data_IF_693986150995
#
_entry.id   IF_693986150995
#
_cell.length_a   1.000
_cell.length_b   1.000
_cell.length_c   1.000
_cell.angle_alpha   90.00
_cell.angle_beta   90.00
_cell.angle_gamma   90.00
#
_symmetry.space_group_name_H-M   'P 1'
#
loop_
_entity.id
_entity.type
_entity.pdbx_description
1 polymer ?
#
# COMPACT_ATOMS: atom_id res chain seq x y z
N UNK A 1 33.92 -22.19 57.83
CA UNK A 1 33.79 -23.65 58.01
C UNK A 1 33.42 -24.27 56.61
N UNK A 2 34.43 -24.74 56.00
CA UNK A 2 34.49 -25.03 54.49
C UNK A 2 33.53 -26.42 54.14
N UNK A 3 32.86 -26.31 53.34
CA UNK A 3 31.68 -27.39 52.63
C UNK A 3 31.58 -28.82 53.47
N UNK A 4 30.66 -29.38 53.41
CA UNK A 4 30.86 -30.95 54.13
C UNK A 4 31.60 -32.20 53.00
N UNK A 5 33.10 -32.55 53.00
CA UNK A 5 33.84 -33.31 51.94
C UNK A 5 32.48 -34.65 51.74
N UNK A 6 31.53 -34.95 52.51
CA UNK A 6 31.10 -36.07 51.66
C UNK A 6 29.70 -35.73 50.65
N UNK A 7 29.13 -34.42 50.43
CA UNK A 7 28.40 -34.15 49.55
C UNK A 7 28.99 -33.52 48.52
N UNK A 8 28.88 -34.54 47.33
CA UNK A 8 29.57 -34.42 45.78
C UNK A 8 28.48 -33.19 45.79
N UNK A 9 28.74 -31.74 44.99
CA UNK A 9 28.13 -30.88 44.60
C UNK A 9 27.57 -30.74 43.29
N UNK A 10 26.54 -32.04 43.37
CA UNK A 10 25.87 -32.63 41.72
C UNK A 10 26.02 -34.04 40.64
N UNK A 11 26.07 -34.89 41.47
CA UNK A 11 26.12 -36.50 40.61
C UNK A 11 25.09 -36.19 39.20
N UNK A 12 25.56 -36.46 38.52
CA UNK A 12 24.69 -36.58 37.38
C UNK A 12 23.47 -36.84 37.67
N UNK A 13 23.30 -38.36 38.31
CA UNK A 13 21.82 -38.26 38.82
C UNK A 13 21.21 -37.97 39.45
N UNK A 14 21.51 -36.88 40.13
CA UNK A 14 21.08 -35.89 41.27
C UNK A 14 20.36 -34.99 40.23
N UNK A 15 21.40 -34.48 39.29
CA UNK A 15 21.18 -33.33 38.70
C UNK A 15 20.16 -33.57 37.91
N UNK A 16 20.04 -35.11 37.15
CA UNK A 16 18.33 -35.14 36.28
C UNK A 16 17.40 -35.44 37.30
N UNK A 17 17.77 -35.86 38.25
CA UNK A 17 16.27 -36.01 38.79
C UNK A 17 15.86 -34.74 39.40
N UNK A 18 16.71 -33.84 39.67
CA UNK A 18 15.95 -32.38 40.03
C UNK A 18 15.65 -32.11 38.43
N UNK A 19 16.10 -32.43 37.69
CA UNK A 19 15.43 -31.52 36.14
C UNK A 19 14.28 -32.43 35.84
N UNK A 20 13.70 -33.96 36.56
CA UNK A 20 12.63 -34.74 36.08
C UNK A 20 11.61 -33.93 36.93
N UNK A 21 12.17 -33.52 38.19
CA UNK A 21 10.86 -33.16 39.36
C UNK A 21 10.83 -31.73 38.78
N UNK A 22 11.55 -30.79 38.51
CA UNK A 22 11.20 -29.49 38.08
C UNK A 22 10.36 -29.76 36.38
N UNK A 23 10.30 -30.42 35.54
CA UNK A 23 9.32 -30.46 34.16
C UNK A 23 8.22 -31.61 34.64
N UNK A 24 8.08 -32.48 35.68
CA UNK A 24 7.11 -32.83 36.27
C UNK A 24 6.26 -31.74 37.27
N UNK A 25 6.93 -30.81 37.53
CA UNK A 25 6.03 -29.41 37.96
C UNK A 25 5.46 -28.25 37.24
N UNK A 26 6.53 -28.45 36.40
CA UNK A 26 5.93 -27.54 35.13
C UNK A 26 4.22 -27.85 34.00
N UNK A 27 4.62 -29.52 33.68
CA UNK A 27 3.11 -30.19 33.67
C UNK A 27 1.84 -30.24 34.29
N UNK A 28 2.58 -30.11 35.64
CA UNK A 28 1.05 -30.19 36.52
C UNK A 28 0.68 -28.81 37.07
N UNK A 29 1.68 -27.70 37.31
CA UNK A 29 1.04 -26.27 37.53
C UNK A 29 1.77 -25.36 36.77
N UNK A 30 1.97 -25.72 35.21
CA UNK A 30 2.38 -24.71 34.06
C UNK A 30 1.22 -24.68 32.95
N UNK A 31 1.46 -23.58 32.47
CA UNK A 31 0.19 -23.12 31.61
C UNK A 31 0.80 -23.72 29.81
N UNK A 32 -0.07 -23.81 28.99
CA UNK A 32 0.70 -24.05 27.62
C UNK A 32 0.84 -22.66 27.34
N UNK A 33 1.94 -22.32 26.52
CA UNK A 33 2.26 -21.12 26.06
C UNK A 33 2.84 -21.43 24.60
N UNK A 34 2.55 -20.81 23.51
CA UNK A 34 3.25 -20.23 22.40
C UNK A 34 4.55 -19.64 21.93
N UNK A 35 5.60 -20.30 22.63
CA UNK A 35 7.11 -19.87 22.07
C UNK A 35 7.77 -19.69 20.26
N UNK A 36 7.30 -18.41 20.28
CA UNK A 36 7.85 -17.96 18.44
C UNK A 36 9.20 -16.99 18.66
N UNK A 37 9.97 -17.96 18.24
CA UNK A 37 11.33 -17.31 18.00
C UNK A 37 11.15 -16.07 17.06
N UNK A 38 12.42 -15.56 17.25
CA UNK A 38 12.11 -13.69 16.81
C UNK A 38 13.45 -14.59 15.05
N UNK A 39 13.14 -14.26 13.66
CA UNK A 39 13.74 -14.60 12.79
C UNK A 39 14.49 -13.12 11.98
N UNK A 40 15.27 -12.57 11.78
CA UNK A 40 16.21 -11.53 10.78
C UNK A 40 15.93 -11.44 10.08
N UNK A 41 15.25 -10.66 9.20
CA UNK A 41 15.14 -10.18 7.48
C UNK A 41 15.83 -9.56 7.34
N UNK A 42 17.06 -9.39 5.56
CA UNK A 42 17.57 -8.23 5.12
C UNK A 42 18.67 -7.58 5.82
N UNK A 43 19.32 -7.97 6.79
CA UNK A 43 21.06 -7.44 7.45
C UNK A 43 21.64 -6.90 6.24
N UNK A 44 22.21 -5.94 6.33
CA UNK A 44 22.74 -4.65 5.36
C UNK A 44 24.00 -5.00 6.21
N UNK A 45 25.08 -5.10 5.04
CA UNK A 45 26.34 -5.78 5.09
C UNK A 45 27.00 -4.53 5.84
N UNK A 46 27.01 -3.39 5.88
CA UNK A 46 27.85 -2.41 6.36
C UNK A 46 27.16 -1.37 7.51
N UNK A 47 26.11 -1.79 8.47
CA UNK A 47 25.37 -1.19 9.37
C UNK A 47 25.52 -2.57 10.39
N UNK A 48 24.89 -3.53 9.65
CA UNK A 48 24.34 -4.42 10.60
C UNK A 48 23.16 -4.21 11.41
N UNK A 49 22.82 -3.07 10.83
CA UNK A 49 21.02 -3.09 11.06
C UNK A 49 20.20 -3.74 10.54
N UNK A 50 19.15 -4.55 11.50
CA UNK A 50 18.08 -5.20 11.23
C UNK A 50 16.84 -4.27 10.56
N UNK A 51 16.60 -4.88 9.16
CA UNK A 51 15.25 -3.86 8.86
C UNK A 51 13.90 -4.03 8.81
N UNK A 52 14.27 -5.36 9.43
CA UNK A 52 12.92 -5.85 9.72
C UNK A 52 12.48 -7.17 10.32
N UNK A 53 11.75 -7.56 11.14
CA UNK A 53 11.72 -8.90 12.20
C UNK A 53 10.51 -9.76 11.41
N UNK A 54 10.91 -10.82 11.24
CA UNK A 54 9.70 -12.56 11.11
C UNK A 54 9.32 -13.05 11.92
N UNK A 55 7.93 -13.52 11.85
CA UNK A 55 8.00 -14.57 13.05
C UNK A 55 6.86 -15.58 12.25
N UNK A 56 7.40 -16.92 12.23
CA UNK A 56 7.04 -17.77 11.45
C UNK A 56 6.70 -19.26 11.54
N UNK A 57 7.52 -19.73 12.71
CA UNK A 57 7.47 -20.54 13.55
C UNK A 57 6.58 -20.33 15.33
N UNK A 58 6.33 -21.52 15.27
CA UNK A 58 5.95 -21.85 16.73
C UNK A 58 6.02 -23.33 17.37
N UNK A 59 5.81 -22.99 18.74
CA UNK A 59 6.57 -24.43 19.36
C UNK A 59 5.81 -24.21 20.40
N UNK A 60 4.89 -25.29 20.81
CA UNK A 60 4.60 -25.10 22.19
C UNK A 60 5.07 -25.51 23.40
N UNK A 61 4.65 -25.18 24.59
CA UNK A 61 6.09 -25.56 25.36
C UNK A 61 5.14 -24.70 26.74
N UNK A 62 5.73 -26.18 27.72
CA UNK A 62 5.02 -25.31 29.45
C UNK A 62 5.74 -24.70 29.82
N UNK A 63 4.85 -23.16 30.47
CA UNK A 63 5.37 -22.56 31.76
C UNK A 63 4.98 -21.96 32.64
N UNK A 64 5.91 -22.30 33.62
CA UNK A 64 4.62 -21.38 35.01
C UNK A 64 5.04 -19.81 35.00
N UNK A 65 3.72 -19.49 35.46
CA UNK A 65 4.11 -18.30 36.24
C UNK A 65 4.10 -17.75 37.18
N UNK A 66 5.06 -17.10 37.18
CA UNK A 66 5.68 -16.79 38.87
C UNK A 66 4.90 -15.74 39.25
N UNK A 67 4.49 -14.73 39.24
CA UNK A 67 3.53 -13.44 39.01
C UNK A 67 1.70 -14.09 39.21
N UNK A 68 1.65 -15.25 40.23
CA UNK A 68 0.25 -15.79 39.85
C UNK A 68 -0.80 -14.88 40.35
N UNK A 69 -0.12 -13.73 41.56
CA UNK A 69 -0.83 -13.39 42.59
C UNK A 69 -1.04 -12.02 42.04
N UNK A 70 -1.82 -11.40 41.02
CA UNK A 70 -2.02 -10.47 40.62
C UNK A 70 -1.16 -9.14 40.11
N UNK A 71 -1.17 -9.35 38.70
CA UNK A 71 -0.84 -7.81 38.14
C UNK A 71 0.25 -7.12 39.19
N UNK A 72 1.87 -7.79 40.52
CA UNK A 72 2.86 -7.18 40.19
C UNK A 72 3.60 -6.48 39.39
N UNK A 73 2.62 -5.25 38.89
CA UNK A 73 3.33 -4.43 37.85
C UNK A 73 3.89 -3.42 38.83
N UNK A 74 5.08 -3.17 38.64
CA UNK A 74 5.75 -1.29 39.33
C UNK A 74 4.62 -0.82 39.58
N UNK A 75 4.16 -0.42 40.51
CA UNK A 75 2.93 0.57 40.49
C UNK A 75 3.46 1.91 39.34
N UNK A 76 2.08 2.42 39.11
CA UNK A 76 2.66 3.42 38.01
C UNK A 76 3.36 4.41 38.20
N UNK A 77 4.83 4.22 37.08
CA UNK A 77 5.85 4.74 36.83
C UNK A 77 5.23 6.05 36.34
N UNK A 78 5.06 7.10 37.14
CA UNK A 78 4.80 8.58 36.47
C UNK A 78 6.51 8.82 35.88
N UNK A 79 6.65 8.76 34.56
CA UNK A 79 7.62 9.46 33.99
C UNK A 79 7.25 10.85 33.26
N UNK A 80 7.96 11.98 32.91
CA UNK A 80 7.70 13.46 32.94
C UNK A 80 6.88 13.63 31.42
N UNK A 81 6.42 12.55 31.09
CA UNK A 81 5.55 12.01 29.97
C UNK A 81 4.32 12.02 29.31
N UNK A 82 3.58 10.84 30.56
CA UNK A 82 2.74 10.17 31.04
C UNK A 82 2.68 8.99 31.23
N UNK A 83 0.95 8.37 32.37
CA UNK A 83 1.32 7.38 32.38
C UNK A 83 1.52 5.97 30.79
N UNK A 84 2.53 5.42 31.51
CA UNK A 84 2.71 3.81 30.55
C UNK A 84 2.61 2.75 31.36
N UNK A 85 1.45 1.66 31.33
CA UNK A 85 0.80 0.61 32.05
C UNK A 85 1.38 -0.85 31.53
N UNK A 86 2.98 -0.81 31.94
CA UNK A 86 3.31 -2.23 31.37
C UNK A 86 3.10 -3.15 32.15
N UNK A 87 2.48 -4.09 31.50
CA UNK A 87 2.05 -5.16 31.90
C UNK A 87 2.79 -6.21 31.79
N UNK A 88 3.71 -6.62 33.06
CA UNK A 88 4.99 -7.37 32.95
C UNK A 88 4.61 -9.00 33.53
N UNK A 89 5.21 -10.13 33.11
CA UNK A 89 4.93 -11.12 33.13
C UNK A 89 6.61 -11.96 33.44
N UNK A 90 6.43 -12.33 34.21
CA UNK A 90 8.06 -13.45 34.85
C UNK A 90 7.42 -14.94 34.32
N UNK A 91 8.38 -15.68 33.55
CA UNK A 91 7.69 -17.11 33.05
C UNK A 91 9.18 -18.01 33.32
N UNK A 92 8.81 -18.94 33.96
CA UNK A 92 10.12 -19.88 34.10
C UNK A 92 9.77 -21.06 33.38
N UNK A 93 10.64 -21.19 32.32
CA UNK A 93 10.36 -22.73 31.46
C UNK A 93 11.08 -23.84 31.74
N UNK A 94 11.09 -24.89 31.27
CA UNK A 94 11.63 -25.80 31.70
C UNK A 94 13.24 -25.78 30.39
N UNK A 95 14.43 -25.78 31.26
CA UNK A 95 16.02 -25.70 29.91
C UNK A 95 16.08 -27.13 29.18
N UNK A 96 16.13 -28.06 29.99
CA UNK A 96 16.14 -29.39 29.15
C UNK A 96 14.62 -29.77 28.17
N UNK A 97 13.65 -29.05 28.07
CA UNK A 97 12.60 -28.96 27.11
C UNK A 97 12.99 -28.35 26.02
N UNK A 98 13.43 -27.08 26.33
CA UNK A 98 13.98 -26.38 24.93
C UNK A 98 14.94 -26.57 24.56
N UNK A 99 15.76 -27.23 25.21
CA UNK A 99 17.00 -27.36 24.65
C UNK A 99 17.10 -28.88 23.65
N UNK A 100 16.28 -29.58 24.28
CA UNK A 100 15.35 -30.98 23.18
C UNK A 100 14.97 -31.02 22.46
N UNK A 101 13.60 -29.90 21.99
CA UNK A 101 12.42 -29.87 21.26
C UNK A 101 12.32 -28.63 20.49
N UNK A 102 13.12 -27.62 21.09
CA UNK A 102 12.99 -26.08 20.40
C UNK A 102 14.56 -26.04 19.69
N UNK A 103 15.88 -25.88 20.47
CA UNK A 103 16.53 -25.82 19.96
C UNK A 103 17.19 -26.92 18.71
N UNK A 104 16.87 -27.85 18.44
CA UNK A 104 17.16 -28.76 17.44
C UNK A 104 16.76 -28.16 16.01
N UNK A 105 15.43 -27.63 16.09
CA UNK A 105 14.62 -26.73 15.27
C UNK A 105 15.18 -25.32 14.95
N UNK A 106 15.76 -24.81 16.01
CA UNK A 106 16.57 -23.21 15.48
C UNK A 106 17.63 -23.49 14.65
N UNK A 107 18.69 -24.70 15.67
CA UNK A 107 20.10 -25.05 15.17
C UNK A 107 19.72 -25.62 13.75
N UNK A 108 18.60 -26.17 12.79
CA UNK A 108 18.41 -26.65 11.43
C UNK A 108 18.25 -25.60 10.72
N UNK A 109 17.35 -24.34 11.31
CA UNK A 109 17.21 -23.30 10.40
C UNK A 109 18.64 -21.83 10.39
N UNK A 110 19.66 -22.50 11.77
CA UNK A 110 20.72 -22.03 11.11
C UNK A 110 22.29 -21.96 10.45
N UNK A 111 21.74 -21.34 9.31
CA UNK A 111 22.78 -21.51 8.39
C UNK A 111 24.59 -21.17 7.92
N UNK A 112 24.84 -21.67 9.55
CA UNK A 112 25.87 -21.14 9.97
C UNK A 112 26.92 -19.73 9.56
N UNK A 113 26.05 -19.00 8.56
CA UNK A 113 26.41 -17.55 8.32
C UNK A 113 26.36 -17.06 8.96
N UNK A 114 26.96 -15.74 8.84
CA UNK A 114 26.78 -14.33 9.36
C UNK A 114 24.87 -13.65 8.69
N UNK A 115 24.36 -14.05 7.69
CA UNK A 115 23.48 -14.13 7.06
C UNK A 115 22.13 -14.87 7.63
N UNK A 116 22.64 -16.04 8.81
CA UNK A 116 21.65 -16.32 9.45
C UNK A 116 20.63 -15.75 9.70
N UNK A 117 19.27 -16.03 10.10
CA UNK A 117 17.96 -15.42 10.39
C UNK A 117 17.59 -15.72 11.79
N UNK A 118 18.36 -17.13 12.40
CA UNK A 118 18.53 -17.52 13.78
C UNK A 118 19.78 -17.09 14.26
N UNK A 119 20.27 -16.49 15.21
CA UNK A 119 21.84 -15.79 15.37
C UNK A 119 22.31 -16.70 16.91
N UNK A 120 20.70 -17.44 17.69
CA UNK A 120 21.19 -17.87 19.04
C UNK A 120 19.86 -18.99 18.78
N UNK A 121 21.03 -20.49 18.83
CA UNK A 121 19.67 -22.05 19.08
C UNK A 121 19.67 -22.10 20.14
N UNK A 122 21.08 -21.96 20.57
CA UNK A 122 21.43 -23.08 22.38
C UNK A 122 20.09 -22.78 23.46
N UNK A 123 19.41 -21.47 23.89
CA UNK A 123 19.14 -20.92 24.35
C UNK A 123 17.41 -19.88 24.03
N UNK A 124 16.93 -19.83 24.51
CA UNK A 124 15.67 -18.61 24.32
C UNK A 124 16.09 -16.70 24.65
N UNK A 125 15.98 -16.14 23.33
CA UNK A 125 16.23 -15.05 23.39
C UNK A 125 15.37 -13.97 24.05
N UNK A 126 16.39 -12.67 24.03
CA UNK A 126 15.72 -11.70 23.91
C UNK A 126 14.85 -10.79 22.34
N UNK A 127 13.86 -10.25 22.23
CA UNK A 127 12.45 -10.10 21.54
C UNK A 127 11.87 -11.48 20.73
N UNK A 128 12.29 -12.86 21.57
CA UNK A 128 11.38 -14.03 21.22
C UNK A 128 9.86 -13.19 21.78
N UNK A 129 9.02 -13.98 21.13
CA UNK A 129 7.56 -13.92 21.42
C UNK A 129 7.16 -15.20 22.26
N UNK A 130 6.12 -14.62 23.32
CA UNK A 130 5.28 -15.60 23.59
C UNK A 130 3.76 -15.22 23.40
N UNK A 131 3.14 -16.55 23.25
CA UNK A 131 1.63 -16.27 23.15
C UNK A 131 1.13 -16.98 24.06
N UNK A 132 0.20 -16.25 24.89
CA UNK A 132 -1.34 -16.93 25.95
C UNK A 132 -2.52 -17.08 25.46
N UNK A 133 -2.66 -18.53 25.34
CA UNK A 133 -3.81 -18.97 24.87
C UNK A 133 -5.30 -18.51 25.44
N UNK A 134 -4.92 -18.34 26.95
CA UNK A 134 -6.54 -18.00 27.66
C UNK A 134 -6.49 -16.44 27.51
N UNK A 135 -4.99 -15.91 27.48
CA UNK A 135 -5.38 -14.20 27.43
C UNK A 135 -5.22 -13.52 26.46
N UNK A 136 -5.20 -14.18 24.99
CA UNK A 136 -5.02 -13.91 23.93
C UNK A 136 -3.95 -12.48 23.54
N UNK A 137 -2.96 -13.08 24.24
CA UNK A 137 -1.53 -11.33 24.35
C UNK A 137 -0.40 -12.10 24.13
N UNK A 138 0.33 -11.47 23.21
CA UNK A 138 1.96 -11.64 22.81
C UNK A 138 2.58 -11.03 23.60
N UNK A 139 3.51 -11.62 24.33
CA UNK A 139 4.46 -10.78 25.29
C UNK A 139 5.99 -10.83 24.61
N UNK A 140 6.64 -9.99 24.58
CA UNK A 140 8.09 -9.74 23.90
C UNK A 140 8.97 -10.42 25.16
N UNK A 141 9.27 -11.11 25.23
CA UNK A 141 11.29 -11.65 26.35
C UNK A 141 12.00 -10.14 26.29
N UNK A 142 12.04 -9.82 27.13
CA UNK A 142 12.80 -8.58 27.17
C UNK A 142 13.92 -9.00 28.08
N UNK A 143 14.29 -9.75 28.52
CA UNK A 143 15.41 -10.53 29.36
C UNK A 143 15.23 -12.00 29.66
N UNK A 144 16.29 -12.75 29.25
CA UNK A 144 16.63 -13.94 29.43
C UNK A 144 17.04 -14.64 30.84
N UNK A 145 17.19 -14.75 32.30
CA UNK A 145 17.94 -14.74 32.88
C UNK A 145 18.00 -16.49 32.94
N UNK A 146 19.55 -16.63 32.81
CA UNK A 146 19.97 -17.88 32.46
C UNK A 146 20.92 -18.30 33.52
N UNK A 147 21.10 -17.29 35.14
CA UNK A 147 22.04 -17.92 36.50
C UNK A 147 21.54 -18.01 37.73
N UNK A 148 20.13 -17.73 37.27
CA UNK A 148 18.71 -17.79 38.40
C UNK A 148 18.10 -19.47 38.50
N UNK A 149 17.56 -19.79 39.50
CA UNK A 149 18.11 -19.24 40.64
C UNK A 149 19.68 -20.65 40.77
N UNK A 150 20.53 -19.76 41.33
CA UNK A 150 21.62 -20.03 42.38
C UNK A 150 21.89 -21.39 42.25
N UNK A 151 22.95 -22.01 41.21
CA UNK A 151 23.12 -23.42 41.15
C UNK A 151 23.38 -24.42 42.49
N UNK A 152 22.06 -25.21 43.14
CA UNK A 152 22.44 -26.00 43.82
C UNK A 152 22.91 -27.47 43.45
N UNK A 153 23.48 -27.47 42.83
CA UNK A 153 23.90 -28.60 42.36
C UNK A 153 25.06 -28.29 41.06
N UNK A 154 25.31 -27.56 40.66
CA UNK A 154 26.45 -26.73 39.86
C UNK A 154 25.72 -26.65 38.22
N UNK A 155 24.18 -26.84 37.73
CA UNK A 155 23.29 -26.48 36.60
C UNK A 155 22.56 -25.98 37.11
N UNK A 156 22.22 -24.81 36.07
CA UNK A 156 21.24 -24.52 35.59
C UNK A 156 19.69 -25.18 35.23
N UNK A 157 18.61 -25.94 35.70
CA UNK A 157 17.83 -26.53 35.30
C UNK A 157 16.76 -25.97 34.27
N UNK A 158 16.79 -24.51 34.71
CA UNK A 158 15.06 -23.46 33.99
C UNK A 158 15.94 -22.40 33.65
N UNK A 159 15.26 -21.46 32.82
CA UNK A 159 15.16 -20.57 32.10
C UNK A 159 14.30 -19.37 32.57
N UNK A 160 14.49 -17.97 33.27
CA UNK A 160 13.32 -17.37 33.32
C UNK A 160 13.49 -15.89 32.67
N UNK A 161 12.41 -15.90 32.05
CA UNK A 161 12.20 -14.95 31.27
C UNK A 161 11.23 -13.88 31.29
N UNK A 162 11.89 -12.95 31.57
CA UNK A 162 11.07 -12.03 32.04
C UNK A 162 10.46 -10.86 30.37
N UNK A 163 9.53 -10.81 30.60
CA UNK A 163 8.63 -10.24 29.25
C UNK A 163 7.52 -9.46 29.34
N UNK A 164 7.43 -8.31 28.61
CA UNK A 164 6.41 -6.95 28.75
C UNK A 164 5.80 -6.98 27.67
N UNK A 165 4.29 -6.72 27.48
CA UNK A 165 3.16 -6.81 26.29
C UNK A 165 4.10 -6.57 25.33
N UNK A 166 3.71 -6.84 23.81
CA UNK A 166 4.53 -6.97 22.38
C UNK A 166 3.54 -5.53 22.15
N UNK A 167 4.81 -4.90 21.65
CA UNK A 167 4.25 -3.74 20.93
C UNK A 167 4.41 -3.65 19.71
N UNK A 168 3.37 -4.20 18.67
CA UNK A 168 3.88 -4.37 17.25
C UNK A 168 3.75 -2.82 16.40
N UNK A 169 5.04 -3.08 15.88
CA UNK A 169 5.71 -2.26 15.14
C UNK A 169 4.99 -2.31 13.28
N UNK A 170 6.51 -3.05 12.66
CA UNK A 170 6.24 -3.36 11.08
C UNK A 170 6.73 -5.23 10.96
N UNK A 171 6.80 -5.95 11.93
CA UNK A 171 6.92 -6.88 11.94
C UNK A 171 6.06 -8.03 11.67
N UNK A 172 6.80 -9.09 10.61
CA UNK A 172 5.60 -9.80 9.91
C UNK A 172 5.50 -11.24 10.94
N UNK A 173 4.33 -11.54 11.13
CA UNK A 173 3.71 -12.63 11.99
C UNK A 173 2.46 -13.34 11.08
N UNK A 174 3.27 -14.66 11.21
CA UNK A 174 2.43 -15.75 10.09
C UNK A 174 3.17 -17.16 10.97
N UNK A 175 2.65 -16.82 12.04
CA UNK A 175 2.52 -18.14 13.21
C UNK A 175 2.00 -19.47 12.33
N UNK A 176 1.13 -19.31 11.13
CA UNK A 176 0.28 -20.74 10.53
C UNK A 176 -0.75 -20.68 12.06
N UNK A 177 -0.80 -20.03 12.96
CA UNK A 177 -1.99 -20.26 14.14
C UNK A 177 -2.45 -18.58 13.94
N UNK A 178 -3.99 -19.33 13.73
CA UNK A 178 -5.25 -18.01 13.17
C UNK A 178 -5.32 -16.64 14.49
N UNK A 179 -5.29 -17.81 16.14
CA UNK A 179 -5.46 -17.23 17.18
C UNK A 179 -4.54 -15.83 17.50
N UNK A 180 -2.96 -16.15 17.12
CA UNK A 180 -1.67 -15.57 16.79
C UNK A 180 -1.95 -14.65 16.32
N UNK A 181 -1.99 -14.54 14.61
CA UNK A 181 -1.46 -13.53 13.93
C UNK A 181 -2.94 -12.75 13.53
N UNK A 182 -3.85 -12.90 14.07
CA UNK A 182 -5.37 -12.01 14.30
C UNK A 182 -4.87 -11.01 15.35
N UNK A 183 -4.03 -11.12 16.24
CA UNK A 183 -4.02 -9.66 17.48
C UNK A 183 -3.02 -9.02 16.96
N UNK A 184 -2.44 -9.24 15.76
CA UNK A 184 -1.70 -7.81 15.68
C UNK A 184 -2.26 -7.17 14.04
N UNK A 185 -3.82 -7.80 13.78
CA UNK A 185 -4.31 -7.61 12.61
C UNK A 185 -4.47 -6.52 12.20
N UNK A 186 -5.02 -5.60 13.25
CA UNK A 186 -5.83 -4.34 13.59
C UNK A 186 -4.65 -3.01 14.14
N UNK A 187 -3.61 -3.53 13.85
CA UNK A 187 -2.04 -3.08 14.58
C UNK A 187 -1.11 -2.63 13.41
N UNK A 188 -0.46 -1.30 13.66
CA UNK A 188 0.52 -0.70 12.62
C UNK A 188 -0.13 -0.40 11.96
N UNK A 189 0.91 0.15 10.84
CA UNK A 189 0.64 1.20 9.37
C UNK A 189 -0.34 0.73 8.77
N UNK A 190 -1.61 0.50 8.74
CA UNK A 190 -2.43 -0.13 7.71
C UNK A 190 -2.99 1.00 6.86
N UNK A 191 -2.58 0.50 5.36
CA UNK A 191 -3.13 1.14 4.25
C UNK A 191 -4.64 1.05 3.63
N UNK A 192 -5.45 1.53 3.49
CA UNK A 192 -6.51 1.02 2.47
C UNK A 192 -6.70 1.49 0.68
N UNK A 193 -6.67 0.06 0.03
CA UNK A 193 -7.19 0.02 -1.01
C UNK A 193 -8.42 -0.07 -1.62
N UNK A 194 -8.53 0.62 -2.45
CA UNK A 194 -9.89 0.22 -3.20
C UNK A 194 -10.67 -0.30 -3.87
N UNK A 195 -10.82 -1.13 -4.84
CA UNK A 195 -11.00 -2.12 -5.51
C UNK A 195 -11.92 -2.10 -6.34
N UNK A 196 -12.11 -2.51 -7.92
CA UNK A 196 -12.69 -2.46 -8.91
C UNK A 196 -13.44 -4.07 -8.80
N UNK A 197 -15.04 -4.13 -8.21
CA UNK A 197 -15.55 -5.10 -8.18
C UNK A 197 -15.78 -5.75 -9.83
N UNK A 198 -16.63 -5.39 -10.26
CA UNK A 198 -17.06 -5.23 -11.65
C UNK A 198 -16.83 -3.86 -12.83
N UNK A 199 -15.57 -4.33 -13.68
CA UNK A 199 -15.49 -3.42 -14.95
C UNK A 199 -16.49 -3.26 -15.77
N UNK A 200 -17.25 -2.06 -16.00
CA UNK A 200 -18.07 -1.83 -17.46
C UNK A 200 -17.40 -0.98 -18.04
N UNK A 201 -17.19 -1.64 -19.60
CA UNK A 201 -16.56 -1.32 -20.77
C UNK A 201 -17.54 0.58 -21.09
N UNK A 202 -16.94 1.50 -20.95
CA UNK A 202 -17.38 2.56 -21.58
C UNK A 202 -18.16 2.90 -23.24
N UNK A 203 -19.18 3.20 -23.30
CA UNK A 203 -19.59 3.46 -24.57
C UNK A 203 -19.33 5.17 -25.05
N UNK A 204 -19.66 5.02 -26.74
CA UNK A 204 -19.61 6.53 -27.00
C UNK A 204 -19.97 6.78 -28.48
N UNK A 205 -20.69 7.69 -29.07
CA UNK A 205 -20.75 8.31 -30.37
C UNK A 205 -20.27 9.08 -31.01
N UNK A 206 -20.13 9.23 -32.26
CA UNK A 206 -19.52 10.35 -33.18
C UNK A 206 -20.71 11.13 -33.49
N UNK A 207 -20.36 12.30 -33.05
CA UNK A 207 -21.05 13.31 -34.02
C UNK A 207 -20.70 14.03 -35.52
N UNK A 208 -21.40 14.14 -36.53
CA UNK A 208 -20.54 14.30 -37.83
C UNK A 208 -20.62 15.86 -38.36
N UNK A 209 -19.96 16.50 -39.17
CA UNK A 209 -20.12 17.89 -39.84
C UNK A 209 -19.15 17.81 -40.88
N UNK A 210 -19.57 19.09 -41.89
CA UNK A 210 -19.09 19.33 -43.05
C UNK A 210 -18.36 20.55 -42.42
N UNK A 211 -17.71 21.32 -42.96
CA UNK A 211 -17.24 22.34 -43.06
C UNK A 211 -16.03 22.89 -41.39
N UNK A 212 -15.58 22.09 -41.00
CA UNK A 212 -14.56 21.43 -39.87
C UNK A 212 -13.57 21.50 -39.59
N UNK A 213 -12.72 22.00 -38.79
CA UNK A 213 -11.45 22.42 -38.20
C UNK A 213 -10.85 21.35 -38.63
N UNK A 214 -9.75 20.70 -39.22
CA UNK A 214 -9.11 19.53 -39.92
C UNK A 214 -8.22 18.83 -39.28
N UNK A 215 -7.27 19.90 -38.72
CA UNK A 215 -5.74 20.15 -38.24
C UNK A 215 -5.66 21.43 -37.47
N UNK A 216 -5.06 21.52 -36.43
CA UNK A 216 -4.36 22.76 -35.78
C UNK A 216 -2.89 22.68 -36.19
N UNK A 217 -2.19 23.51 -36.55
CA UNK A 217 -1.13 23.72 -36.42
C UNK A 217 -0.40 24.98 -35.32
N UNK A 218 0.59 24.14 -34.13
CA UNK A 218 1.25 25.00 -33.46
C UNK A 218 2.07 26.11 -33.89
N UNK A 219 2.25 26.62 -33.86
CA UNK A 219 3.40 27.78 -34.94
C UNK A 219 4.45 28.30 -34.09
N UNK A 220 3.88 28.93 -33.10
CA UNK A 220 5.16 29.08 -31.56
C UNK A 220 4.07 28.80 -30.31
N UNK A 221 5.25 28.15 -29.48
CA UNK A 221 4.50 27.37 -28.53
C UNK A 221 4.29 28.23 -26.83
N UNK A 222 5.01 29.63 -27.38
CA UNK A 222 4.95 30.53 -26.48
C UNK A 222 5.82 30.07 -24.96
N UNK A 223 5.99 31.03 -24.25
CA UNK A 223 6.81 30.80 -22.89
C UNK A 223 5.83 31.39 -21.54
N UNK A 224 5.95 30.87 -20.50
CA UNK A 224 5.81 31.82 -19.21
C UNK A 224 4.38 31.30 -18.53
N UNK A 225 3.80 30.10 -18.85
CA UNK A 225 2.20 29.69 -18.69
C UNK A 225 2.41 29.68 -16.93
N UNK A 226 1.76 29.72 -16.77
CA UNK A 226 1.14 29.44 -14.84
C UNK A 226 -0.49 28.81 -15.21
N UNK A 227 -0.82 29.03 -15.74
CA UNK A 227 -1.83 27.96 -16.11
C UNK A 227 -2.47 27.75 -17.52
N UNK A 228 -3.84 27.02 -17.34
CA UNK A 228 -3.86 26.52 -19.09
C UNK A 228 -4.43 27.68 -19.84
N UNK A 229 -4.12 28.17 -21.06
CA UNK A 229 -4.43 29.03 -22.12
C UNK A 229 -6.00 29.08 -21.92
N UNK A 230 -6.72 30.04 -22.54
CA UNK A 230 -7.69 29.66 -23.71
C UNK A 230 -8.03 29.81 -24.79
N UNK A 231 -8.24 28.96 -25.48
CA UNK A 231 -7.64 28.46 -27.06
C UNK A 231 -9.43 28.80 -27.54
N UNK A 232 -10.01 29.89 -28.30
CA UNK A 232 -11.18 29.92 -29.15
C UNK A 232 -10.62 30.47 -30.62
N UNK A 233 -11.74 29.49 -31.22
CA UNK A 233 -11.46 30.26 -32.64
C UNK A 233 -12.79 31.01 -33.15
N UNK A 234 -12.93 32.09 -33.94
CA UNK A 234 -13.91 32.82 -34.78
C UNK A 234 -14.97 31.78 -35.08
N UNK A 235 -16.35 32.11 -34.66
CA UNK A 235 -17.75 31.86 -34.13
C UNK A 235 -17.70 31.35 -35.97
N UNK A 236 -18.32 29.76 -35.82
CA UNK A 236 -19.17 29.27 -37.04
C UNK A 236 -20.57 29.95 -38.09
N UNK A 237 -20.11 30.23 -39.15
CA UNK A 237 -21.81 30.81 -39.61
C UNK A 237 -23.12 29.86 -39.16
N UNK A 238 -22.42 28.47 -38.65
CA UNK A 238 -23.31 27.32 -38.44
C UNK A 238 -24.07 27.16 -36.64
N UNK A 239 -23.48 27.90 -36.26
CA UNK A 239 -23.42 28.51 -34.79
C UNK A 239 -22.66 27.43 -33.57
N UNK A 240 -21.85 26.41 -34.42
CA UNK A 240 -21.22 25.24 -33.93
C UNK A 240 -19.75 25.12 -34.03
N UNK A 241 -18.95 26.25 -33.18
CA UNK A 241 -17.58 27.17 -33.48
C UNK A 241 -16.62 25.82 -32.81
N UNK A 242 -15.73 25.43 -33.45
CA UNK A 242 -14.59 24.68 -33.19
C UNK A 242 -13.88 24.88 -31.42
N UNK A 243 -13.49 24.26 -30.87
CA UNK A 243 -13.23 24.09 -29.28
C UNK A 243 -11.88 23.59 -29.33
N UNK A 244 -11.16 23.82 -28.15
CA UNK A 244 -9.92 23.30 -28.02
C UNK A 244 -9.06 23.78 -27.09
N UNK A 245 -8.12 22.67 -26.49
CA UNK A 245 -7.79 22.82 -25.05
C UNK A 245 -5.93 22.49 -25.25
N UNK A 246 -5.10 23.45 -24.60
CA UNK A 246 -3.76 23.31 -24.72
C UNK A 246 -3.62 22.38 -23.86
N UNK A 247 -2.12 21.61 -23.77
CA UNK A 247 -1.71 20.57 -22.73
C UNK A 247 -0.38 21.64 -22.88
N UNK A 248 -0.21 21.92 -21.55
CA UNK A 248 1.40 22.35 -20.84
C UNK A 248 2.53 21.06 -21.10
N UNK A 249 3.71 22.08 -21.27
CA UNK A 249 4.71 21.21 -20.78
C UNK A 249 5.58 21.71 -20.19
N UNK A 250 6.37 21.49 -19.08
CA UNK A 250 7.61 22.21 -18.39
C UNK A 250 8.65 21.57 -19.15
N UNK A 251 9.81 22.59 -19.44
CA UNK A 251 11.19 21.77 -19.74
C UNK A 251 12.58 23.11 -19.50
N UNK A 252 13.32 22.71 -18.51
CA UNK A 252 14.23 23.77 -18.14
C UNK A 252 13.61 25.41 -16.97
N UNK A 253 12.32 24.63 -16.44
CA UNK A 253 11.72 25.79 -15.69
C UNK A 253 11.26 26.66 -16.36
N UNK A 254 10.70 26.27 -17.53
CA UNK A 254 9.81 27.28 -18.65
C UNK A 254 9.09 26.47 -19.06
N UNK A 255 7.34 26.97 -18.74
CA UNK A 255 6.39 26.06 -19.68
C UNK A 255 5.28 26.84 -20.71
N UNK A 256 5.82 26.05 -21.28
CA UNK A 256 5.20 26.19 -23.26
C UNK A 256 3.94 25.36 -23.23
N UNK A 257 2.53 25.77 -24.20
CA UNK A 257 1.98 24.79 -24.82
C UNK A 257 2.72 24.09 -25.52
N UNK A 258 2.54 22.40 -25.22
CA UNK A 258 3.03 21.22 -26.19
C UNK A 258 2.38 21.13 -27.49
N UNK A 259 0.97 21.17 -27.10
CA UNK A 259 -0.11 20.41 -28.15
C UNK A 259 -1.60 20.93 -27.93
N UNK A 260 -2.00 20.79 -29.25
CA UNK A 260 -3.46 21.59 -28.71
C UNK A 260 -4.54 20.32 -29.58
N UNK A 261 -5.33 20.16 -28.45
CA UNK A 261 -5.84 19.17 -28.77
C UNK A 261 -7.27 19.39 -29.14
N UNK A 262 -8.20 18.95 -29.97
CA UNK A 262 -9.83 19.23 -30.19
C UNK A 262 -10.56 18.70 -29.18
N UNK A 263 -11.85 19.72 -28.68
CA UNK A 263 -12.64 19.35 -28.02
C UNK A 263 -14.10 18.96 -28.85
N UNK A 264 -13.96 19.99 -29.99
CA UNK A 264 -15.10 19.93 -30.80
C UNK A 264 -14.34 20.53 -32.20
N UNK A 265 -14.15 19.90 -33.11
CA UNK A 265 -13.92 20.56 -34.75
C UNK A 265 -14.63 21.66 -35.09
N UNK A 266 -15.85 21.71 -34.56
CA UNK A 266 -16.66 22.68 -34.97
C UNK A 266 -17.40 22.44 -36.29
N UNK A 267 -18.52 22.80 -37.05
CA UNK A 267 -19.26 22.52 -38.36
C UNK A 267 -19.73 24.18 -39.05
N UNK A 268 -19.56 24.12 -39.98
CA UNK A 268 -19.96 25.22 -41.25
C UNK A 268 -18.88 26.04 -41.53
N UNK A 269 -17.94 25.93 -41.41
CA UNK A 269 -16.52 26.87 -42.00
C UNK A 269 -16.52 26.81 -43.44
N UNK A 270 -17.06 28.02 -43.95
CA UNK A 270 -16.49 28.31 -44.91
C UNK A 270 -15.14 28.81 -45.71
N UNK A 271 -14.62 29.74 -44.42
CA UNK A 271 -13.34 29.76 -44.58
C UNK A 271 -12.64 29.54 -43.24
N UNK A 272 -11.48 29.88 -43.47
CA UNK A 272 -10.15 29.13 -42.25
C UNK A 272 -10.46 29.86 -41.26
N UNK A 273 -10.49 29.69 -39.97
CA UNK A 273 -11.42 30.80 -39.01
C UNK A 273 -9.65 30.90 -37.91
N UNK A 274 -10.03 32.26 -37.94
CA UNK A 274 -8.60 32.39 -36.60
C UNK A 274 -8.62 32.11 -35.60
N UNK A 275 -7.63 31.64 -34.87
CA UNK A 275 -7.23 30.49 -33.84
C UNK A 275 -6.70 32.39 -32.79
N UNK A 276 -7.25 31.92 -31.37
CA UNK A 276 -7.28 33.31 -30.69
C UNK A 276 -6.43 32.44 -29.14
N UNK A 277 -5.67 32.53 -28.77
CA UNK A 277 -4.71 31.91 -27.54
C UNK A 277 -4.88 32.98 -26.84
N UNK A 278 -5.28 33.07 -25.53
CA UNK A 278 -5.07 34.36 -24.92
C UNK A 278 -5.11 33.70 -22.84
N UNK A 279 -4.72 34.63 -21.84
CA UNK A 279 -4.95 34.06 -20.23
C UNK A 279 -3.79 33.13 -20.23
N UNK A 280 -3.58 32.62 -18.97
CA UNK A 280 -2.46 31.36 -18.86
C UNK A 280 -1.30 31.63 -18.07
N UNK A 281 -1.05 33.23 -18.31
CA UNK A 281 -0.16 34.30 -17.50
C UNK A 281 1.56 33.91 -18.49
N UNK A 282 0.99 33.33 -19.92
CA UNK A 282 2.07 32.86 -20.59
C UNK A 282 2.01 33.98 -21.65
N UNK A 283 2.67 33.89 -22.76
CA UNK A 283 2.88 35.09 -23.79
C UNK A 283 3.50 34.72 -25.26
N UNK A 284 3.51 35.10 -26.34
CA UNK A 284 4.34 34.34 -27.53
C UNK A 284 3.65 33.09 -28.34
N UNK A 285 2.52 32.46 -28.13
CA UNK A 285 1.63 31.58 -28.53
C UNK A 285 1.00 31.87 -29.47
N UNK A 286 0.82 31.08 -30.84
CA UNK A 286 0.60 31.19 -31.79
C UNK A 286 0.42 29.69 -32.60
N UNK A 287 -1.23 30.35 -32.82
CA UNK A 287 -1.46 28.70 -33.56
C UNK A 287 -2.52 29.13 -35.16
N UNK A 288 -2.37 28.43 -36.11
CA UNK A 288 -3.14 28.50 -37.05
C UNK A 288 -3.64 26.74 -37.68
N UNK A 289 -4.72 26.68 -38.36
CA UNK A 289 -5.93 25.60 -38.38
C UNK A 289 -5.91 25.53 -39.88
N UNK A 290 -6.26 24.19 -40.28
CA UNK A 290 -6.57 24.20 -41.64
C UNK A 290 -8.10 23.56 -41.50
N UNK A 291 -9.19 23.58 -42.78
CA UNK A 291 -10.37 22.90 -42.24
C UNK A 291 -10.47 22.15 -43.79
N UNK A 292 -11.93 21.06 -43.63
CA UNK A 292 -12.48 20.43 -44.48
C UNK A 292 -14.01 20.38 -45.23
N UNK A 293 -14.00 21.14 -45.88
CA UNK A 293 -15.60 21.92 -46.34
C UNK A 293 -16.24 21.12 -47.60
N UNK A 294 -15.76 19.79 -48.38
CA UNK A 294 -16.35 18.80 -49.35
C UNK A 294 -16.94 17.81 -48.33
N UNK A 295 -16.40 16.71 -47.46
CA UNK A 295 -16.64 15.85 -46.70
C UNK A 295 -16.99 16.23 -45.26
N UNK A 296 -17.76 15.39 -45.20
CA UNK A 296 -18.19 15.33 -43.54
C UNK A 296 -16.75 14.48 -42.63
N UNK A 297 -16.52 15.04 -41.97
CA UNK A 297 -15.66 14.33 -40.34
C UNK A 297 -16.38 14.23 -39.31
N UNK A 298 -15.71 13.33 -38.36
CA UNK A 298 -16.24 13.11 -36.62
C UNK A 298 -15.48 14.61 -35.96
N UNK A 299 -16.75 15.35 -35.96
CA UNK A 299 -16.52 16.64 -35.16
C UNK A 299 -16.60 16.50 -33.76
N UNK A 300 -16.85 15.55 -33.30
CA UNK A 300 -16.79 15.45 -31.29
C UNK A 300 -17.20 13.61 -31.10
N UNK A 301 -16.75 13.57 -30.10
CA UNK A 301 -17.37 12.00 -29.62
C UNK A 301 -17.77 12.91 -28.65
N UNK A 302 -19.19 11.79 -28.02
CA UNK A 302 -20.08 11.58 -27.06
C UNK A 302 -20.21 10.96 -26.38
N UNK A 303 -19.45 10.82 -25.11
CA UNK A 303 -19.35 9.14 -23.97
C UNK A 303 -20.88 9.28 -23.65
N UNK A 304 -22.14 8.44 -23.80
CA UNK A 304 -22.81 7.89 -23.59
C UNK A 304 -22.54 7.15 -21.42
N UNK A 305 -21.85 6.41 -21.78
CA UNK A 305 -21.49 5.90 -20.39
C UNK A 305 -20.00 5.70 -20.34
N UNK A 306 -19.99 6.02 -19.30
CA UNK A 306 -18.08 6.66 -19.34
C UNK A 306 -17.36 4.92 -18.68
N UNK A 307 -17.91 4.17 -18.49
CA UNK A 307 -17.64 2.55 -17.81
C UNK A 307 -17.38 3.03 -16.60
N UNK A 308 -16.43 1.69 -16.05
CA UNK A 308 -16.07 1.56 -14.64
C UNK A 308 -14.60 0.65 -14.52
N UNK A 309 -13.46 0.92 -14.03
CA UNK A 309 -12.23 0.43 -13.80
C UNK A 309 -11.18 0.64 -14.71
N UNK A 310 -11.29 2.22 -15.53
CA UNK A 310 -10.32 2.60 -16.62
C UNK A 310 -9.37 3.61 -15.56
N UNK A 311 -8.48 2.72 -14.98
CA UNK A 311 -7.09 3.17 -14.21
C UNK A 311 -6.15 3.73 -15.37
N UNK A 312 -6.06 3.46 -16.43
CA UNK A 312 -5.54 3.82 -17.91
C UNK A 312 -6.51 3.78 -19.30
N UNK A 313 -5.69 5.29 -19.83
CA UNK A 313 -6.29 5.62 -21.12
C UNK A 313 -6.71 4.29 -21.90
N UNK A 314 -8.23 4.17 -22.36
CA UNK A 314 -8.21 3.09 -23.17
C UNK A 314 -7.84 3.69 -24.79
N UNK A 315 -7.86 2.45 -25.68
CA UNK A 315 -7.77 3.17 -27.20
C UNK A 315 -9.06 3.05 -27.64
N UNK A 316 -9.20 4.06 -28.27
CA UNK A 316 -10.45 4.46 -28.82
C UNK A 316 -10.11 3.82 -30.46
N UNK A 317 -10.90 3.26 -30.81
CA UNK A 317 -11.47 2.92 -32.37
C UNK A 317 -12.80 3.43 -33.30
N UNK A 318 -12.24 3.81 -34.44
CA UNK A 318 -13.66 4.83 -34.63
C UNK A 318 -13.61 3.88 -36.58
N UNK A 319 -14.80 3.48 -36.73
CA UNK A 319 -14.97 2.47 -37.54
C UNK A 319 -14.98 3.27 -39.08
N UNK A 320 -14.22 2.71 -40.10
CA UNK A 320 -13.69 3.54 -41.04
C UNK A 320 -14.55 3.93 -41.97
N UNK A 321 -14.59 4.75 -42.69
CA UNK A 321 -15.66 5.78 -43.92
C UNK A 321 -15.75 5.09 -45.16
N UNK A 322 -15.24 3.95 -45.14
CA UNK A 322 -15.25 3.50 -46.32
C UNK A 322 -14.25 3.38 -47.43
N UNK A 323 -14.05 5.13 -47.82
CA UNK A 323 -13.05 5.90 -48.52
C UNK A 323 -12.75 7.36 -48.22
N UNK A 324 -12.10 7.34 -47.76
CA UNK A 324 -11.22 8.44 -47.15
C UNK A 324 -10.01 8.17 -45.90
N UNK A 325 -10.22 8.83 -45.19
CA UNK A 325 -9.36 9.07 -44.01
C UNK A 325 -10.22 8.62 -42.36
N UNK A 326 -9.55 7.45 -42.05
CA UNK A 326 -10.39 7.12 -40.10
C UNK A 326 -10.23 8.27 -39.39
N UNK A 327 -11.28 8.62 -38.57
CA UNK A 327 -10.96 9.62 -37.65
C UNK A 327 -10.08 8.86 -36.07
N UNK A 328 -9.72 9.71 -35.49
CA UNK A 328 -8.75 9.31 -34.52
C UNK A 328 -9.02 9.93 -33.30
N UNK A 329 -9.94 9.32 -32.01
CA UNK A 329 -10.39 10.04 -30.90
C UNK A 329 -9.23 9.37 -29.80
N UNK A 330 -8.35 10.51 -28.83
CA UNK A 330 -8.17 10.49 -27.49
C UNK A 330 -8.75 10.00 -26.44
N UNK A 331 -9.23 8.98 -25.77
CA UNK A 331 -9.88 9.11 -24.35
C UNK A 331 -9.03 9.95 -23.07
N UNK A 332 -9.73 10.21 -22.41
CA UNK A 332 -8.91 10.99 -21.27
C UNK A 332 -10.11 10.13 -19.97
N UNK A 333 -9.20 9.66 -18.92
CA UNK A 333 -10.20 8.97 -17.98
C UNK A 333 -10.15 10.20 -16.65
N UNK A 334 -10.71 10.15 -15.84
CA UNK A 334 -10.74 10.73 -14.79
C UNK A 334 -12.42 9.98 -13.81
N UNK A 335 -12.38 10.68 -12.29
CA UNK A 335 -13.18 10.37 -11.36
C UNK A 335 -14.68 10.81 -12.01
N UNK A 336 -15.86 10.08 -11.65
CA UNK A 336 -17.05 10.59 -11.11
C UNK A 336 -17.45 9.77 -10.12
N UNK A 337 -17.25 10.56 -8.88
CA UNK A 337 -17.53 10.35 -7.50
C UNK A 337 -16.41 9.63 -6.99
N UNK A 338 -16.74 8.32 -7.10
CA UNK A 338 -15.13 6.91 -6.79
C UNK A 338 -14.71 6.11 -7.72
N UNK A 339 -15.87 6.15 -8.80
CA UNK A 339 -14.91 4.84 -9.93
C UNK A 339 -14.43 5.58 -10.93
N UNK A 340 -13.48 5.37 -11.65
CA UNK A 340 -12.72 5.80 -12.44
C UNK A 340 -13.27 5.41 -14.10
N UNK A 341 -13.61 6.36 -14.60
CA UNK A 341 -14.03 6.13 -15.71
C UNK A 341 -13.93 6.99 -17.37
N UNK A 342 -14.39 6.70 -18.60
CA UNK A 342 -13.85 7.44 -19.58
C UNK A 342 -14.56 8.72 -19.17
N UNK A 343 -13.92 9.67 -19.33
CA UNK A 343 -14.66 11.23 -18.74
C UNK A 343 -14.83 12.12 -20.28
N UNK A 344 -14.07 12.15 -21.03
CA UNK A 344 -14.10 12.91 -22.73
C UNK A 344 -13.51 11.96 -23.36
N UNK A 345 -13.51 12.09 -25.02
CA UNK A 345 -12.77 11.57 -25.98
C UNK A 345 -12.95 12.92 -26.82
N UNK A 346 -11.18 13.55 -27.34
CA UNK A 346 -10.73 14.14 -27.61
C UNK A 346 -10.67 13.66 -29.22
N UNK A 347 -10.56 15.14 -30.09
CA UNK A 347 -10.70 14.34 -31.62
C UNK A 347 -8.98 14.80 -32.33
N UNK A 348 -8.82 13.97 -32.41
CA UNK A 348 -6.85 14.29 -32.64
C UNK A 348 -7.08 14.61 -33.70
N UNK A 349 -8.13 13.76 -34.98
CA UNK A 349 -8.30 13.53 -36.03
C UNK A 349 -9.51 13.13 -36.70
N UNK A 350 -10.37 14.27 -37.35
CA UNK A 350 -11.94 14.19 -37.10
C UNK A 350 -12.10 13.17 -38.59
N UNK A 351 -11.17 12.91 -39.20
CA UNK A 351 -11.04 12.02 -40.34
C UNK A 351 -11.47 12.72 -41.63
N UNK A 352 -12.16 12.02 -42.53
CA UNK A 352 -13.00 12.32 -44.10
C UNK A 352 -13.59 11.57 -44.72
N UNK A 353 -14.38 12.16 -45.05
CA UNK A 353 -15.77 10.59 -45.92
C UNK A 353 -16.37 9.94 -45.52
N UNK A 354 -16.61 10.25 -44.31
CA UNK A 354 -17.93 9.54 -43.21
C UNK A 354 -19.16 9.78 -44.14
N UNK A 355 -20.07 9.25 -44.51
CA UNK A 355 -21.61 8.62 -44.97
C UNK A 355 -22.56 8.44 -44.27
N UNK A 356 -22.30 8.48 -42.91
CA UNK A 356 -22.71 7.79 -41.95
C UNK A 356 -21.90 8.05 -40.34
N UNK A 357 -22.77 8.44 -39.40
CA UNK A 357 -21.70 7.98 -38.18
C UNK A 357 -21.38 7.18 -37.79
N UNK A 358 -20.01 6.82 -37.57
CA UNK A 358 -19.28 5.72 -37.33
C UNK A 358 -19.60 5.01 -35.82
N UNK A 359 -19.75 3.59 -36.02
CA UNK A 359 -19.65 2.94 -34.75
C UNK A 359 -18.08 3.28 -33.84
N UNK A 360 -18.16 3.52 -32.46
CA UNK A 360 -16.64 4.07 -31.68
C UNK A 360 -16.82 2.91 -30.31
N UNK A 361 -15.83 1.97 -30.87
CA UNK A 361 -15.65 1.16 -29.46
C UNK A 361 -14.26 2.05 -29.18
N UNK A 362 -14.82 1.70 -27.90
CA UNK A 362 -13.57 1.93 -26.63
C UNK A 362 -13.43 0.52 -26.22
N UNK A 363 -11.69 -0.06 -25.95
CA UNK A 363 -11.06 -1.10 -25.37
C UNK A 363 -11.86 -0.70 -23.72
N UNK A 364 -11.77 -2.57 -23.63
CA UNK A 364 -12.51 -2.61 -21.94
C UNK A 364 -11.01 -2.11 -21.10
N UNK A 365 -11.68 -1.82 -19.70
CA UNK A 365 -10.77 -1.75 -19.07
C UNK A 365 -9.87 -3.12 -18.31
N UNK A 366 -8.56 -2.60 -18.17
CA UNK A 366 -7.65 -3.59 -17.39
C UNK A 366 -7.62 -4.52 -16.73
N UNK A 367 -9.72 -4.40 -15.64
CA UNK A 367 -9.62 -5.44 -15.55
C UNK A 367 -11.23 -5.73 -15.38
N UNK A 368 -11.84 -6.41 -16.02
CA UNK A 368 -13.52 -6.48 -16.78
C UNK A 368 -14.27 -7.29 -15.27
N UNK A 369 -12.98 -7.73 -14.09
CA UNK A 369 -14.10 -8.60 -13.29
C UNK A 369 -12.94 -8.90 -11.96
N UNK A 370 -13.70 -8.47 -10.90
CA UNK A 370 -12.48 -8.98 -10.07
C UNK A 370 -12.93 -10.16 -9.64
N UNK A 371 -11.76 -11.34 -9.34
CA UNK A 371 -12.05 -12.75 -9.03
C UNK A 371 -10.80 -13.17 -7.56
N UNK A 372 -12.09 -14.52 -7.18
CA UNK A 372 -11.53 -14.93 -5.88
C UNK A 372 -11.51 -13.76 -4.62
N UNK A 373 -11.19 -14.15 -3.46
CA UNK A 373 -11.19 -13.79 -2.47
C UNK A 373 -9.60 -13.54 -1.68
N UNK A 374 -9.25 -12.70 -1.04
CA UNK A 374 -8.17 -12.29 -0.62
C UNK A 374 -8.07 -12.58 0.85
N UNK A 375 -7.06 -14.09 0.94
CA UNK A 375 -6.74 -14.84 2.38
C UNK A 375 -6.08 -13.66 3.00
N UNK A 376 -6.40 -13.69 4.98
CA UNK A 376 -5.39 -12.98 5.60
C UNK A 376 -3.95 -13.39 5.59
N UNK A 377 -3.04 -12.56 5.89
CA UNK A 377 -1.80 -12.57 5.77
C UNK A 377 -1.23 -12.77 3.92
N UNK A 378 -1.72 -12.86 3.44
CA UNK A 378 -1.59 -13.49 1.72
C UNK A 378 -0.49 -12.10 0.98
N UNK A 379 0.76 -12.67 1.28
CA UNK A 379 1.22 -11.74 0.10
C UNK A 379 0.29 -10.78 -1.45
N UNK A 380 0.22 -9.82 -1.66
CA UNK A 380 -0.39 -9.74 -3.00
C UNK A 380 0.78 -8.62 -3.59
N UNK A 381 0.34 -8.77 -4.88
CA UNK A 381 1.87 -7.95 -6.07
C UNK A 381 0.76 -6.83 -6.92
N UNK A 382 1.12 -5.75 -7.18
CA UNK A 382 0.78 -5.21 -8.32
C UNK A 382 1.41 -5.50 -9.80
N UNK A 383 0.47 -5.90 -10.64
CA UNK A 383 1.20 -6.27 -12.02
C UNK A 383 1.80 -5.51 -13.01
N UNK A 384 1.60 -4.15 -12.78
CA UNK A 384 2.35 -2.97 -13.54
C UNK A 384 4.10 -2.65 -12.55
N UNK A 385 3.56 -1.65 -10.97
CA UNK A 385 4.29 -1.91 -10.39
C UNK A 385 4.94 -2.45 -9.52
N UNK A 386 4.55 -3.88 -9.14
CA UNK A 386 5.86 -5.33 -8.57
C UNK A 386 5.42 -5.00 -6.72
N UNK A 387 5.06 -3.48 -6.75
CA UNK A 387 5.23 -3.41 -5.23
C UNK A 387 4.23 -5.04 -4.65
N UNK A 388 4.67 -5.09 -3.56
CA UNK A 388 4.37 -6.06 -2.88
C UNK A 388 3.66 -5.55 -1.39
N UNK A 389 2.48 -6.29 -0.81
CA UNK A 389 2.06 -5.83 0.66
C UNK A 389 1.47 -7.02 1.23
N UNK A 390 1.19 -7.27 2.48
CA UNK A 390 0.30 -7.99 3.28
C UNK A 390 -1.03 -7.48 3.47
N UNK A 391 -1.88 -8.67 3.46
CA UNK A 391 -3.30 -8.17 3.48
C UNK A 391 -3.56 -8.91 5.04
N UNK A 392 -4.11 -7.27 5.61
CA UNK A 392 -4.75 -7.70 6.83
C UNK A 392 -5.69 -7.48 6.80
N UNK A 393 -6.93 -7.21 6.09
CA UNK A 393 -8.24 -7.01 6.23
C UNK A 393 -8.67 -7.09 4.52
N UNK A 394 -9.72 -7.90 4.31
CA UNK A 394 -11.03 -7.80 2.77
C UNK A 394 -12.05 -7.88 2.78
N UNK A 395 -12.84 -6.84 2.58
CA UNK A 395 -14.14 -6.59 2.57
C UNK A 395 -14.57 -6.77 0.96
N UNK A 396 -15.24 -8.46 0.37
CA UNK A 396 -15.88 -8.49 -0.56
C UNK A 396 -16.90 -7.53 -0.70
N UNK A 397 -17.76 -6.93 0.34
CA UNK A 397 -18.75 -6.00 -0.47
C UNK A 397 -19.18 -5.12 -0.25
N UNK A 398 -17.69 -3.94 0.31
CA UNK A 398 -17.09 -3.06 -0.14
C UNK A 398 -16.28 -2.24 -0.85
N UNK A 399 -15.33 -4.10 -1.25
CA UNK A 399 -14.51 -3.66 -2.20
C UNK A 399 -13.08 -3.57 -1.44
N UNK A 400 -13.02 -2.96 -0.32
CA UNK A 400 -11.85 -2.41 0.60
C UNK A 400 -11.28 -3.84 0.94
N UNK A 401 -10.02 -3.23 0.49
CA UNK A 401 -8.50 -4.45 0.74
C UNK A 401 -7.59 -3.37 1.76
N UNK A 402 -7.67 -3.60 3.05
CA UNK A 402 -6.88 -3.09 4.39
C UNK A 402 -5.21 -4.21 4.12
N UNK A 403 -4.15 -3.26 4.10
CA UNK A 403 -2.56 -3.59 3.46
C UNK A 403 -1.89 -3.28 4.70
N UNK A 404 -1.34 -3.83 4.62
CA UNK A 404 0.28 -3.61 5.42
C UNK A 404 1.72 -3.66 4.87
N UNK A 405 2.62 -2.94 5.39
CA UNK A 405 3.84 -3.21 4.79
C UNK A 405 4.01 -2.91 3.10
N UNK A 406 4.00 -1.87 2.99
CA UNK A 406 3.84 -1.29 1.64
C UNK A 406 5.19 -1.50 0.62
N UNK A 407 5.43 -2.01 0.10
CA UNK A 407 6.69 -1.90 -0.68
C UNK A 407 7.84 -3.07 -0.42
N UNK A 408 7.22 -4.10 0.44
CA UNK A 408 8.02 -5.36 0.73
C UNK A 408 8.65 -5.75 -0.52
N UNK A 409 10.33 -5.81 -0.43
CA UNK A 409 10.58 -6.65 -1.64
C UNK A 409 10.97 -5.84 -2.78
N UNK A 410 10.40 -4.00 -2.92
CA UNK A 410 10.22 -3.58 -4.15
C UNK A 410 11.30 -2.28 -3.95
N UNK A 411 11.82 -1.68 -4.52
CA UNK A 411 12.17 -0.29 -4.80
C UNK A 411 11.03 0.80 -5.04
N UNK A 412 9.65 0.29 -5.13
CA UNK A 412 8.65 1.38 -5.54
C UNK A 412 7.81 1.06 -3.94
N UNK A 413 8.01 2.35 -3.72
CA UNK A 413 6.54 2.33 -2.58
C UNK A 413 5.34 2.87 -2.62
N UNK A 414 4.85 2.10 -3.29
CA UNK A 414 3.34 1.79 -3.57
C UNK A 414 2.74 1.43 -4.96
N UNK A 415 1.13 1.30 -4.92
CA UNK A 415 0.66 0.22 -6.23
C UNK A 415 0.46 1.76 -7.65
N UNK A 416 0.07 1.18 -7.93
CA UNK A 416 -0.67 2.62 -9.21
C UNK A 416 -1.65 2.16 -9.46
N UNK A 417 -2.40 3.15 -9.57
CA UNK A 417 -3.78 3.08 -9.85
C UNK A 417 -4.15 2.40 -11.29
N UNK A 418 -5.42 1.64 -11.53
CA UNK A 418 -5.60 0.90 -12.24
C UNK A 418 -4.81 -0.40 -12.81
N UNK A 419 -3.77 -0.73 -11.89
CA UNK A 419 -3.22 -1.85 -12.29
C UNK A 419 -4.00 -3.24 -11.41
N UNK A 420 -3.91 -4.49 -11.70
CA UNK A 420 -4.34 -5.13 -11.13
C UNK A 420 -3.77 -5.70 -9.75
N UNK A 421 -4.14 -6.20 -8.73
CA UNK A 421 -3.89 -6.46 -7.20
C UNK A 421 -3.97 -8.28 -7.06
N UNK A 422 -3.03 -8.85 -7.54
CA UNK A 422 -3.21 -9.83 -7.68
C UNK A 422 -2.58 -10.77 -6.18
N UNK A 423 -3.71 -11.72 -4.97
CA UNK A 423 -2.86 -12.11 -4.31
C UNK A 423 -2.14 -13.78 -4.53
N UNK A 424 -0.71 -13.69 -4.18
CA UNK A 424 0.29 -14.56 -4.52
C UNK A 424 -0.29 -15.98 -3.78
N UNK A 425 -1.05 -16.47 -2.81
CA UNK A 425 -1.71 -18.12 -2.27
C UNK A 425 -3.13 -17.75 -2.80
N UNK A 426 -3.69 -16.93 -2.68
CA UNK A 426 -5.50 -16.69 -3.26
C UNK A 426 -5.75 -16.90 -4.64
N UNK A 427 -4.30 -16.47 -5.43
CA UNK A 427 -4.74 -16.36 -6.93
C UNK A 427 -6.04 -14.95 -6.61
N UNK A 428 -6.63 -14.44 -5.92
CA UNK A 428 -7.23 -13.44 -6.35
C UNK A 428 -7.12 -11.68 -7.04
N UNK A 429 -7.66 -11.46 -7.63
CA UNK A 429 -7.59 -10.07 -9.01
C UNK A 429 -8.23 -9.65 -8.96
N UNK A 430 -8.24 -8.29 -8.51
CA UNK A 430 -8.80 -7.08 -8.50
C UNK A 430 -7.91 -5.87 -9.43
N UNK A 431 -8.83 -4.97 -10.40
CA UNK A 431 -8.38 -3.80 -10.62
C UNK A 431 -7.98 -2.50 -9.43
N UNK A 432 -6.97 -2.12 -8.74
CA UNK A 432 -6.76 -1.02 -8.24
C UNK A 432 -7.87 0.70 -8.69
N UNK A 433 -8.61 0.81 -7.78
CA UNK A 433 -9.41 1.73 -8.30
C UNK A 433 -9.12 3.45 -7.59
N UNK A 434 -8.35 3.15 -6.23
CA UNK A 434 -7.45 4.15 -5.44
C UNK A 434 -6.97 3.52 -4.47
N UNK A 435 -6.52 4.50 -4.11
CA UNK A 435 -5.49 3.98 -2.34
C UNK A 435 -5.58 5.10 -1.66
N UNK A 436 -5.43 4.78 -0.45
CA UNK A 436 -5.23 5.85 0.71
C UNK A 436 -4.17 5.41 1.46
N UNK A 437 -2.86 5.78 1.75
CA UNK A 437 -1.71 5.14 2.72
C UNK A 437 -1.76 6.05 3.68
N UNK A 438 -3.12 6.77 4.28
CA UNK A 438 -2.99 7.18 5.69
C UNK A 438 -3.29 5.67 6.51
N UNK A 439 -2.78 6.01 7.55
CA UNK A 439 -3.00 5.28 8.33
C UNK A 439 -4.55 5.55 9.54
N UNK A 440 -5.41 4.81 8.95
CA UNK A 440 -6.62 4.96 10.09
C UNK A 440 -6.34 5.00 11.19
N UNK A 441 -5.85 4.44 11.80
CA UNK A 441 -5.58 3.61 13.32
C UNK A 441 -4.79 4.48 13.92
N UNK A 442 -3.50 5.04 13.66
CA UNK A 442 -2.87 5.92 14.32
C UNK A 442 -3.13 6.64 14.92
N UNK A 443 -2.79 6.20 16.02
CA UNK A 443 -3.61 7.38 18.03
C UNK A 443 -3.09 8.25 17.72
N UNK A 444 -1.67 8.34 16.94
CA UNK A 444 -0.67 9.67 17.15
C UNK A 444 -0.96 10.29 15.79
N UNK A 445 -1.44 10.13 14.69
CA UNK A 445 -1.67 10.26 13.67
C UNK A 445 -2.90 11.86 14.11
N UNK A 446 -2.43 12.47 14.95
CA UNK A 446 -3.23 13.87 15.20
C UNK A 446 -2.62 15.02 13.62
N UNK A 447 -1.84 14.94 13.11
CA UNK A 447 -1.68 15.51 11.96
C UNK A 447 -2.73 16.30 11.15
N UNK A 448 -3.69 15.43 10.45
CA UNK A 448 -4.91 16.00 9.76
C UNK A 448 -5.58 16.92 11.03
N UNK A 449 -5.90 16.58 12.22
CA UNK A 449 -6.51 17.25 13.14
C UNK A 449 -5.63 18.82 13.51
N UNK A 450 -4.28 18.82 13.14
CA UNK A 450 -4.01 19.80 13.74
C UNK A 450 -3.65 20.62 12.44
N UNK A 451 -3.74 20.37 11.33
CA UNK A 451 -3.70 20.98 10.09
C UNK A 451 -5.34 21.86 10.15
N UNK A 452 -6.45 20.80 10.07
CA UNK A 452 -7.48 21.31 9.95
C UNK A 452 -8.39 22.48 11.07
N UNK A 453 -7.13 22.50 12.05
CA UNK A 453 -7.95 23.12 13.18
C UNK A 453 -6.45 24.24 12.99
N UNK A 454 -5.67 24.03 12.12
CA UNK A 454 -4.69 25.58 11.79
C UNK A 454 -5.42 26.29 10.91
N UNK A 455 -6.17 25.55 9.85
CA UNK A 455 -6.43 26.29 8.65
C UNK A 455 -7.69 27.15 9.41
N UNK A 456 -8.40 26.58 10.61
CA UNK A 456 -10.06 27.77 11.36
C UNK A 456 -8.31 28.84 11.91
N UNK A 457 -7.38 28.46 11.74
CA UNK A 457 -7.05 29.68 12.74
C UNK A 457 -6.13 30.68 12.50
N UNK A 458 -5.67 29.94 11.16
CA UNK A 458 -4.58 30.99 10.30
C UNK A 458 -4.86 30.97 8.30
N UNK A 459 -6.21 31.78 8.25
CA UNK A 459 -6.67 31.68 6.57
C UNK A 459 -5.90 32.57 6.14
N UNK A 460 -4.78 31.52 4.91
CA UNK A 460 -3.72 31.71 4.11
C UNK A 460 -4.35 32.44 1.92
N UNK A 461 -5.52 31.92 2.64
CA UNK A 461 -6.28 32.50 1.46
C UNK A 461 -6.41 33.29 1.05
N UNK A 462 -6.28 34.17 1.52
CA UNK A 462 -6.48 36.18 1.90
C UNK A 462 -4.67 36.66 1.64
N UNK A 463 -4.01 36.57 2.73
CA UNK A 463 -2.99 37.12 2.30
C UNK A 463 -1.79 36.74 3.47
N UNK A 464 -0.38 36.79 2.76
CA UNK A 464 0.61 36.32 4.00
C UNK A 464 0.77 37.05 5.28
N UNK A 465 0.17 36.95 6.34
CA UNK A 465 0.36 37.96 7.77
C UNK A 465 1.96 37.99 7.77
N UNK A 466 2.90 37.64 7.63
CA UNK A 466 4.46 37.29 7.74
C UNK A 466 5.15 38.43 7.07
N UNK A 467 4.00 38.82 5.49
CA UNK A 467 4.52 40.65 5.33
C UNK A 467 5.05 39.94 3.27
N UNK A 468 5.38 41.29 3.11
CA UNK A 468 5.25 41.01 1.43
C UNK A 468 6.85 41.26 1.55
N UNK A 469 7.43 39.61 0.77
CA UNK A 469 8.24 39.88 0.06
C UNK A 469 7.86 39.38 -1.80
#
# INVERSE_FOLDING_TARGET
MALNPFFLQGTSSEQRLAQDLINEHLKIYGVEVTYIPRKYVNKKSIIEEVQSSKFDDNFAIEAYVNNYDGYGGAGDVLTKFGMSLKDEVILTISKERFEDFISPFLAAADDGTDASEIILSTRPREGDLVYFPLGQRLFEVKFVEHENPFYQLGKNYVYELKCELFEYEDEVIDTSINAIDTQVQDEGYISTLRLVGLGRTATATAALGQGYVREIFLNNDGSGFTSTPTITFENSPADNPARAIGILTTRANVTSIEKIIMTSAGAGYNTVPKITISGGGGTGAAATCSIETVYNGVIRFNVIDGGVGYGTEPTVTVGQPGAGTTAVGIASVGYAGVDQVVKSIYVSNPGIGYASAPTVTIADPPSMAGIGTFSFNEVIEGSRSFAQARVKSWDQDTKILLISNVGIGSTVSGFFVGENIIGKTSGASYALASHNYEDANDKYNDASAFEINADDILDFTESNPFGTY
#
